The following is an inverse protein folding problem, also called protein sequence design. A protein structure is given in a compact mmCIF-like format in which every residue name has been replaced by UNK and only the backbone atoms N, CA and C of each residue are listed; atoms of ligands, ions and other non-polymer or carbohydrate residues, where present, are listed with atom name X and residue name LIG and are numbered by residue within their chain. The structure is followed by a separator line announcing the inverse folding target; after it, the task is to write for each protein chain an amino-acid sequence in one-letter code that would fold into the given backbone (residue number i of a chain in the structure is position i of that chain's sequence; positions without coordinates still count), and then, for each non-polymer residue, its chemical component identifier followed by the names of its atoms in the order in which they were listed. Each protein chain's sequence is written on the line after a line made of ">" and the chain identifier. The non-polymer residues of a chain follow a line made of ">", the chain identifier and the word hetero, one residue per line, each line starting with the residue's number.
data_IF_647320338260
#
_entry.id   IF_647320338260
#
_cell.length_a   1.000
_cell.length_b   1.000
_cell.length_c   1.000
_cell.angle_alpha   90.00
_cell.angle_beta   90.00
_cell.angle_gamma   90.00
#
_symmetry.space_group_name_H-M   'P 1'
#
loop_
_entity.id
_entity.type
_entity.pdbx_description
1 polymer ?
#
# COMPACT_ATOMS: atom_id res chain seq x y z
N UNK A 1 -38.81 81.71 -1.07
CA UNK A 1 -37.11 82.08 -0.87
C UNK A 1 -36.80 81.25 -0.59
N UNK A 2 -35.78 80.73 -1.25
CA UNK A 2 -34.22 79.41 -1.41
C UNK A 2 -33.61 78.98 -0.14
N UNK A 3 -33.24 78.18 0.39
CA UNK A 3 -32.49 78.18 1.56
C UNK A 3 -31.69 76.89 0.48
N UNK A 4 -30.49 77.94 0.44
CA UNK A 4 -29.37 76.65 -0.18
C UNK A 4 -28.53 76.60 0.89
N UNK A 5 -28.61 75.14 1.32
CA UNK A 5 -27.63 74.03 1.98
C UNK A 5 -26.72 74.13 1.72
N UNK A 6 -25.79 74.51 2.75
CA UNK A 6 -24.07 74.20 1.80
C UNK A 6 -23.59 72.67 2.19
N UNK A 7 -22.62 71.88 1.42
CA UNK A 7 -22.45 70.18 1.24
C UNK A 7 -21.37 70.31 2.27
N UNK A 8 -21.78 69.28 3.44
CA UNK A 8 -20.81 68.86 3.83
C UNK A 8 -19.63 68.15 3.36
N UNK A 9 -18.26 67.91 2.93
CA UNK A 9 -17.15 67.47 2.77
C UNK A 9 -17.06 66.30 3.50
N UNK A 10 -17.40 64.99 3.57
CA UNK A 10 -17.08 63.66 3.87
C UNK A 10 -15.36 63.57 3.59
N UNK A 11 -14.74 63.52 4.76
CA UNK A 11 -13.42 63.08 5.01
C UNK A 11 -13.38 61.40 5.63
N UNK A 12 -12.83 60.68 4.12
CA UNK A 12 -12.59 59.42 3.79
C UNK A 12 -11.27 59.20 4.61
N UNK A 13 -10.93 58.45 5.78
CA UNK A 13 -10.28 57.76 6.79
C UNK A 13 -9.51 56.55 5.88
N UNK A 14 -8.98 56.73 5.05
CA UNK A 14 -7.55 56.16 4.25
C UNK A 14 -7.10 55.18 5.94
N UNK A 15 -7.29 53.92 6.14
CA UNK A 15 -6.44 53.18 7.25
C UNK A 15 -4.67 53.03 6.45
N UNK A 16 -4.04 53.78 7.07
CA UNK A 16 -2.55 53.19 7.01
C UNK A 16 -1.76 52.33 7.72
N UNK A 17 -1.75 51.28 6.23
CA UNK A 17 -0.49 50.00 6.79
C UNK A 17 0.50 50.33 7.43
N UNK A 18 0.48 50.19 8.59
CA UNK A 18 2.21 50.10 9.39
C UNK A 18 3.37 49.64 8.56
N UNK A 19 3.68 50.77 7.15
CA UNK A 19 5.19 50.26 6.65
C UNK A 19 6.11 50.60 7.47
N UNK A 20 6.56 49.68 8.14
CA UNK A 20 8.07 48.96 8.78
C UNK A 20 9.05 50.25 8.33
N UNK A 21 9.86 51.27 9.12
CA UNK A 21 11.02 52.26 8.62
C UNK A 21 12.34 51.47 8.55
N UNK A 22 12.55 50.40 8.96
CA UNK A 22 13.78 49.84 9.10
C UNK A 22 13.92 48.63 8.71
N UNK A 23 14.64 48.24 7.45
CA UNK A 23 14.86 47.39 6.43
C UNK A 23 15.80 45.95 7.50
N UNK A 24 16.40 46.41 8.42
CA UNK A 24 16.45 45.22 9.16
C UNK A 24 15.71 44.70 9.97
N UNK A 25 14.36 45.22 10.88
CA UNK A 25 13.24 44.44 11.22
C UNK A 25 12.57 44.11 10.31
N UNK A 26 12.48 44.70 9.12
CA UNK A 26 11.58 43.88 7.78
C UNK A 26 12.30 42.69 7.75
N UNK A 27 13.36 42.61 7.86
CA UNK A 27 14.07 41.37 7.46
C UNK A 27 14.38 40.08 8.53
N UNK A 28 14.08 40.99 9.85
CA UNK A 28 14.03 39.95 11.02
C UNK A 28 12.57 39.19 11.34
N UNK A 29 11.59 40.30 10.66
CA UNK A 29 9.85 39.67 10.68
C UNK A 29 9.69 38.92 9.72
N UNK A 30 10.46 38.88 8.36
CA UNK A 30 10.60 37.77 7.43
C UNK A 30 11.11 36.39 7.77
N UNK A 31 11.99 37.00 8.26
CA UNK A 31 12.85 35.62 8.29
C UNK A 31 12.19 34.92 9.70
N UNK A 32 11.90 35.57 10.74
CA UNK A 32 10.87 35.07 11.58
C UNK A 32 9.77 34.33 11.19
N UNK A 33 9.25 34.74 10.19
CA UNK A 33 7.76 34.57 9.57
C UNK A 33 7.98 33.13 8.91
N UNK A 34 9.20 32.84 7.99
CA UNK A 34 9.76 31.99 7.19
C UNK A 34 9.50 30.87 8.26
N UNK A 35 10.75 30.95 9.35
CA UNK A 35 11.40 30.06 10.31
C UNK A 35 9.87 29.27 10.97
N UNK A 36 8.81 30.25 11.50
CA UNK A 36 7.07 29.74 11.64
C UNK A 36 7.08 29.05 10.77
N UNK A 37 7.34 28.87 9.55
CA UNK A 37 6.09 28.72 8.79
C UNK A 37 7.22 27.16 8.37
N UNK A 38 8.49 26.96 8.50
CA UNK A 38 9.14 25.68 8.26
C UNK A 38 8.77 24.55 9.05
N UNK A 39 8.76 25.21 10.57
CA UNK A 39 8.47 24.58 11.76
C UNK A 39 7.38 24.32 11.68
N UNK A 40 5.77 24.84 11.41
CA UNK A 40 4.55 24.71 11.43
C UNK A 40 4.58 23.72 10.04
N UNK A 41 5.21 23.69 9.29
CA UNK A 41 5.41 22.46 7.62
C UNK A 41 6.01 20.93 8.38
N UNK A 42 7.03 21.46 9.22
CA UNK A 42 7.97 20.43 9.75
C UNK A 42 6.72 19.70 10.93
N UNK A 43 6.12 20.49 12.08
CA UNK A 43 4.97 19.71 12.65
C UNK A 43 3.89 19.10 12.21
N UNK A 44 3.71 20.29 11.02
CA UNK A 44 2.02 19.28 10.52
C UNK A 44 2.89 18.01 9.46
N UNK A 45 3.58 18.29 9.06
CA UNK A 45 4.38 16.55 8.53
C UNK A 45 4.67 15.50 9.55
N UNK A 46 4.63 15.85 10.71
CA UNK A 46 4.33 15.04 11.87
C UNK A 46 3.42 14.67 12.46
N UNK A 47 1.88 15.04 11.74
CA UNK A 47 0.92 14.47 12.68
C UNK A 47 0.02 14.20 11.58
N UNK A 48 0.33 13.41 10.48
CA UNK A 48 -0.18 12.35 10.37
C UNK A 48 0.13 11.62 11.09
N UNK A 49 -0.41 11.30 12.10
CA UNK A 49 -0.73 10.39 13.53
C UNK A 49 -1.78 8.99 12.32
N UNK A 50 -1.45 8.50 11.87
CA UNK A 50 -2.59 7.17 12.17
C UNK A 50 -2.74 6.84 13.57
N UNK A 51 -3.90 6.05 14.18
CA UNK A 51 -3.68 5.83 15.60
C UNK A 51 -2.95 4.53 14.84
N UNK A 52 -1.98 4.44 14.88
CA UNK A 52 -1.14 2.88 15.21
C UNK A 52 -0.84 2.76 15.96
N UNK A 53 -1.90 1.60 16.79
CA UNK A 53 -1.92 1.01 18.03
C UNK A 53 -0.23 0.29 17.74
N UNK A 54 0.42 0.75 18.54
CA UNK A 54 0.96 -0.09 19.06
C UNK A 54 0.95 -1.63 19.92
N UNK A 55 1.41 -2.91 18.85
CA UNK A 55 1.35 -4.05 19.37
C UNK A 55 2.72 -4.52 19.13
N UNK A 56 3.62 -4.39 19.45
CA UNK A 56 5.21 -5.38 19.73
C UNK A 56 4.32 -6.78 19.55
N UNK A 57 5.90 -7.48 18.58
CA UNK A 57 5.24 -8.71 18.37
C UNK A 57 5.21 -9.67 19.20
N UNK A 58 3.70 -9.98 19.12
CA UNK A 58 2.94 -10.97 19.93
C UNK A 58 1.99 -11.51 19.18
N UNK A 59 1.88 -12.49 18.39
CA UNK A 59 1.17 -13.19 17.78
C UNK A 59 -0.43 -13.59 18.39
N UNK A 60 -0.93 -12.19 18.70
CA UNK A 60 -2.70 -12.39 19.24
C UNK A 60 -3.60 -11.91 17.60
N UNK A 61 -3.70 -13.00 16.78
CA UNK A 61 -4.91 -12.46 16.06
C UNK A 61 -6.09 -12.32 16.35
N UNK A 62 -6.33 -10.62 16.47
CA UNK A 62 -7.37 -9.50 17.41
C UNK A 62 -8.07 -10.05 15.65
N UNK A 63 -9.19 -11.14 15.92
CA UNK A 63 -10.05 -11.29 15.01
C UNK A 63 -11.36 -9.80 14.94
N UNK A 64 -10.79 -9.35 14.07
CA UNK A 64 -12.02 -8.31 13.73
C UNK A 64 -12.55 -9.29 12.32
N UNK A 65 -13.61 -9.52 12.70
CA UNK A 65 -14.66 -10.02 11.60
C UNK A 65 -14.43 -9.00 10.46
N UNK A 66 -13.55 -9.28 9.22
CA UNK A 66 -13.43 -8.58 8.01
C UNK A 66 -14.34 -10.03 7.54
N UNK A 67 -15.28 -9.32 7.02
CA UNK A 67 -16.52 -10.15 6.51
C UNK A 67 -16.55 -10.74 4.85
N UNK A 68 -14.31 -10.44 4.91
CA UNK A 68 -14.21 -11.31 3.30
C UNK A 68 -13.26 -11.94 3.70
N UNK A 69 -12.79 -12.27 4.52
CA UNK A 69 -11.92 -13.76 4.48
C UNK A 69 -12.09 -14.86 4.17
N UNK A 70 -13.53 -14.86 3.16
CA UNK A 70 -13.29 -15.97 2.85
C UNK A 70 -13.54 -16.64 1.24
N UNK A 71 -12.11 -17.17 1.25
CA UNK A 71 -11.27 -17.26 0.05
C UNK A 71 -9.68 -17.65 0.28
N UNK A 72 -8.91 -16.78 1.26
CA UNK A 72 -7.84 -16.77 0.68
C UNK A 72 -6.71 -17.29 2.26
N UNK A 73 -7.68 -18.01 2.93
CA UNK A 73 -6.61 -19.35 3.84
C UNK A 73 -6.32 -18.76 4.87
N UNK A 74 -5.18 -19.05 5.60
CA UNK A 74 -4.26 -18.78 6.50
C UNK A 74 -3.41 -18.21 6.36
N UNK A 75 -2.57 -18.70 5.68
CA UNK A 75 -1.24 -18.56 5.20
C UNK A 75 -1.36 -17.45 4.47
N UNK A 76 -1.97 -17.30 3.47
CA UNK A 76 -3.12 -15.88 2.80
C UNK A 76 -3.06 -14.70 3.72
N UNK A 77 -3.95 -14.83 4.69
CA UNK A 77 -3.88 -13.59 5.91
C UNK A 77 -3.07 -13.54 6.42
N UNK A 78 -1.56 -14.08 6.63
CA UNK A 78 0.22 -13.76 7.10
C UNK A 78 0.16 -13.08 6.12
N UNK A 79 0.49 -13.60 5.15
CA UNK A 79 1.31 -12.87 4.21
C UNK A 79 0.84 -11.78 3.57
N UNK A 80 -0.96 -11.21 3.76
CA UNK A 80 -1.19 -10.07 3.62
C UNK A 80 -0.98 -9.26 4.26
N UNK A 81 -0.85 -9.67 5.55
CA UNK A 81 -0.41 -8.88 7.10
C UNK A 81 0.91 -8.53 6.86
N UNK A 82 1.66 -9.00 5.97
CA UNK A 82 3.20 -8.53 5.76
C UNK A 82 3.25 -7.41 5.12
N UNK A 83 2.15 -6.81 4.47
CA UNK A 83 2.31 -5.66 3.53
C UNK A 83 1.50 -4.42 3.96
N UNK A 84 1.95 -3.45 3.72
CA UNK A 84 1.43 -2.10 4.35
C UNK A 84 -0.01 -1.75 3.70
N UNK A 85 -1.00 -1.59 4.57
CA UNK A 85 -2.39 -1.56 3.95
C UNK A 85 -3.05 -0.39 3.52
N UNK A 86 -2.04 0.96 3.78
CA UNK A 86 -2.31 1.92 3.34
C UNK A 86 -1.49 2.63 2.32
N UNK A 87 -0.79 1.24 1.61
CA UNK A 87 -0.37 1.70 0.13
C UNK A 87 -0.82 0.54 -0.44
N UNK A 88 -0.76 1.16 -2.20
CA UNK A 88 -1.42 0.24 -3.41
C UNK A 88 -0.62 -1.03 -3.73
N UNK A 89 -0.83 -1.79 -3.16
CA UNK A 89 -0.32 -3.20 -3.90
C UNK A 89 -1.29 -4.17 -4.80
N UNK A 90 -0.90 -5.09 -5.60
CA UNK A 90 -1.49 -6.33 -5.94
C UNK A 90 -0.47 -6.96 -5.59
N UNK A 91 -1.63 -8.64 -5.32
CA UNK A 91 -0.62 -9.79 -4.56
C UNK A 91 -1.15 -10.98 -5.53
N UNK A 92 -0.71 -11.17 -5.90
CA UNK A 92 -0.61 -13.02 -6.58
C UNK A 92 -0.27 -13.94 -5.70
N UNK A 93 -1.27 -13.85 -4.45
CA UNK A 93 -1.15 -14.47 -3.83
C UNK A 93 -1.13 -16.32 -4.16
N UNK A 94 -0.97 -17.60 -3.49
CA UNK A 94 -1.21 -18.54 -3.86
C UNK A 94 -2.58 -19.30 -3.09
N UNK A 95 -2.95 -20.42 -3.50
CA UNK A 95 -4.37 -20.84 -2.22
C UNK A 95 -3.48 -21.74 -1.43
N UNK A 96 -4.32 -21.91 -0.07
CA UNK A 96 -4.42 -23.00 0.56
C UNK A 96 -3.16 -24.11 -0.09
N UNK A 97 -4.35 -24.53 -1.13
CA UNK A 97 -3.73 -25.46 -1.78
C UNK A 97 -2.32 -25.64 -2.41
N UNK A 98 -2.27 -24.41 -3.16
CA UNK A 98 -0.21 -23.98 -3.30
C UNK A 98 0.56 -24.19 -2.52
N UNK A 99 -0.07 -23.51 -1.26
CA UNK A 99 0.68 -23.60 -0.10
C UNK A 99 1.06 -25.19 0.18
N UNK A 100 -0.08 -25.80 0.80
CA UNK A 100 0.55 -26.96 0.36
C UNK A 100 0.98 -28.10 -0.18
N UNK A 101 0.93 -27.73 -1.67
CA UNK A 101 1.21 -29.08 -2.81
C UNK A 101 2.89 -28.20 -2.76
N UNK A 102 2.93 -26.83 -3.24
CA UNK A 102 4.03 -26.58 -3.80
C UNK A 102 5.39 -26.26 -2.57
N UNK A 103 4.71 -25.72 -1.34
CA UNK A 103 5.98 -25.16 -0.52
C UNK A 103 5.56 -26.76 0.82
N UNK A 104 5.05 -27.37 0.69
CA UNK A 104 4.84 -28.53 1.86
C UNK A 104 4.48 -27.62 3.19
N UNK A 105 3.88 -26.50 3.23
CA UNK A 105 3.53 -26.21 4.01
C UNK A 105 1.79 -26.53 4.66
N UNK A 106 1.70 -27.05 6.09
CA UNK A 106 0.34 -27.10 6.33
C UNK A 106 0.74 -26.92 8.09
N UNK A 107 -0.81 -26.28 8.78
CA UNK A 107 -1.30 -25.95 9.48
C UNK A 107 -1.30 -26.79 10.53
N UNK A 108 -0.16 -26.44 11.95
CA UNK A 108 0.14 -27.54 12.45
C UNK A 108 0.64 -28.52 12.67
N UNK A 109 1.41 -29.13 11.40
CA UNK A 109 2.15 -29.78 11.28
C UNK A 109 3.65 -29.28 11.16
N UNK A 110 3.85 -28.52 10.79
CA UNK A 110 4.91 -27.12 10.51
C UNK A 110 5.71 -26.91 11.66
N UNK A 111 6.59 -27.60 11.77
CA UNK A 111 7.65 -27.53 13.58
C UNK A 111 8.40 -26.31 14.05
N UNK A 112 8.73 -25.46 12.72
CA UNK A 112 9.38 -24.35 13.18
C UNK A 112 8.87 -22.99 12.32
N UNK A 113 8.02 -22.42 12.81
CA UNK A 113 7.31 -21.14 12.88
C UNK A 113 7.96 -19.84 12.14
N UNK A 114 9.66 -20.19 12.39
CA UNK A 114 10.26 -19.53 11.75
C UNK A 114 10.50 -18.90 10.30
N UNK A 115 10.69 -20.84 10.03
CA UNK A 115 11.10 -21.11 8.84
C UNK A 115 10.01 -20.91 7.73
N UNK A 116 8.63 -21.29 8.43
CA UNK A 116 7.31 -20.57 7.34
C UNK A 116 7.74 -19.46 7.56
N UNK A 117 7.64 -18.59 8.55
CA UNK A 117 7.52 -17.52 8.00
C UNK A 117 8.66 -16.89 7.23
N UNK A 118 10.11 -17.22 7.33
CA UNK A 118 10.68 -17.13 6.00
C UNK A 118 10.63 -17.30 4.70
N UNK A 119 9.85 -18.98 4.55
CA UNK A 119 9.04 -18.67 3.23
C UNK A 119 8.17 -17.87 2.73
N UNK A 120 7.45 -17.52 3.67
CA UNK A 120 6.06 -16.41 3.31
C UNK A 120 7.00 -15.47 3.02
N UNK A 121 7.59 -14.78 3.68
CA UNK A 121 8.38 -13.66 2.91
C UNK A 121 8.82 -13.69 2.44
N UNK A 122 9.44 -14.63 1.33
CA UNK A 122 10.62 -15.08 0.20
C UNK A 122 9.18 -15.13 -0.83
N UNK A 123 8.11 -15.90 -0.54
CA UNK A 123 6.93 -15.81 -1.56
C UNK A 123 5.91 -14.68 -1.49
N UNK A 124 5.90 -13.87 -0.79
CA UNK A 124 5.59 -12.42 -0.61
C UNK A 124 6.56 -11.23 -1.60
N UNK A 125 8.22 -11.53 -1.67
CA UNK A 125 8.83 -11.16 -2.43
C UNK A 125 8.63 -10.88 -3.79
N UNK A 126 8.43 -12.05 -4.22
CA UNK A 126 8.46 -12.56 -5.90
C UNK A 126 6.77 -12.25 -6.22
N UNK A 127 5.53 -12.20 -5.34
CA UNK A 127 4.24 -12.56 -5.40
C UNK A 127 3.87 -10.84 -5.69
N UNK A 128 4.43 -10.19 -4.87
CA UNK A 128 3.63 -8.69 -4.50
C UNK A 128 4.18 -7.77 -5.77
N UNK A 129 3.62 -6.64 -6.33
CA UNK A 129 3.99 -5.93 -7.10
C UNK A 129 3.54 -4.42 -6.02
N UNK A 130 4.22 -3.27 -6.65
CA UNK A 130 3.83 -1.99 -5.90
C UNK A 130 3.14 -1.28 -6.43
N UNK A 131 2.15 -1.76 -6.90
CA UNK A 131 1.10 -0.96 -8.20
C UNK A 131 -0.17 -1.64 -7.66
N UNK A 132 -1.66 -1.60 -8.20
CA UNK A 132 -2.91 -1.78 -8.65
C UNK A 132 -3.13 -2.38 -9.53
N UNK A 133 -3.45 -3.27 -9.91
CA UNK A 133 -3.79 -3.88 -11.13
C UNK A 133 -4.43 -4.74 -11.04
N UNK A 134 -6.07 -4.97 -11.60
CA UNK A 134 -7.23 -5.06 -11.30
C UNK A 134 -7.33 -6.09 -12.58
N UNK A 135 -7.85 -7.53 -12.52
CA UNK A 135 -7.91 -8.18 -13.51
C UNK A 135 -8.38 -7.37 -15.15
N UNK A 136 -9.33 -6.71 -14.75
CA UNK A 136 -9.97 -6.08 -15.89
C UNK A 136 -9.35 -4.88 -16.50
N UNK A 137 -7.48 -4.66 -16.01
CA UNK A 137 -6.71 -3.74 -16.53
C UNK A 137 -5.93 -4.44 -17.31
N UNK A 138 -5.89 -6.13 -17.41
CA UNK A 138 -5.03 -6.45 -18.73
C UNK A 138 -6.69 -7.43 -19.53
N UNK A 139 -6.12 -7.12 -20.65
CA UNK A 139 -7.06 -7.00 -21.75
C UNK A 139 -6.51 -8.55 -22.51
N UNK A 140 -7.69 -9.52 -22.76
CA UNK A 140 -7.46 -10.92 -23.64
C UNK A 140 -6.54 -11.08 -24.79
N UNK A 141 -5.68 -11.52 -24.76
CA UNK A 141 -4.57 -11.75 -25.87
C UNK A 141 -3.59 -10.64 -26.04
N UNK A 142 -3.44 -10.27 -24.83
CA UNK A 142 -1.91 -9.40 -24.45
C UNK A 142 -1.64 -9.63 -22.86
N UNK A 143 0.12 -9.47 -23.09
CA UNK A 143 0.40 -9.42 -21.72
C UNK A 143 1.09 -8.00 -21.77
N UNK A 144 1.01 -8.01 -20.22
CA UNK A 144 1.59 -7.01 -19.68
C UNK A 144 3.25 -7.70 -18.56
N UNK A 145 4.26 -6.70 -18.51
CA UNK A 145 5.11 -6.96 -17.62
C UNK A 145 5.34 -5.93 -15.88
N UNK A 146 5.44 -6.92 -15.01
CA UNK A 146 5.78 -5.73 -13.80
C UNK A 146 7.15 -6.35 -13.12
N UNK A 147 7.38 -5.34 -12.39
CA UNK A 147 9.00 -6.50 -11.27
C UNK A 147 7.88 -6.20 -9.64
N UNK A 148 8.33 -7.28 -9.51
CA UNK A 148 7.93 -7.79 -7.72
C UNK A 148 8.52 -6.73 -7.01
N UNK A 149 8.51 -6.82 -5.74
CA UNK A 149 9.16 -6.41 -5.04
C UNK A 149 10.52 -6.70 -4.43
N UNK A 150 10.81 -7.91 -5.12
CA UNK A 150 12.11 -8.53 -5.10
C UNK A 150 12.70 -8.14 -6.34
N UNK A 151 12.16 -7.58 -7.54
CA UNK A 151 12.39 -7.30 -8.74
C UNK A 151 12.31 -8.55 -9.74
N UNK A 152 11.70 -9.30 -9.23
CA UNK A 152 11.65 -10.33 -10.17
C UNK A 152 9.93 -10.05 -10.85
N UNK A 153 10.37 -10.41 -12.24
CA UNK A 153 9.43 -9.95 -13.50
C UNK A 153 7.98 -11.05 -13.81
N UNK A 154 7.34 -10.46 -13.45
CA UNK A 154 5.67 -10.99 -13.66
C UNK A 154 5.28 -10.85 -14.92
N UNK A 155 4.79 -11.67 -15.53
CA UNK A 155 4.20 -11.72 -17.00
C UNK A 155 2.70 -12.07 -16.57
N UNK A 156 1.85 -10.97 -17.17
CA UNK A 156 0.25 -11.18 -16.76
C UNK A 156 -0.12 -10.58 -17.55
N UNK A 157 -1.44 -12.02 -17.98
CA UNK A 157 -2.18 -12.53 -19.15
C UNK A 157 -3.48 -12.82 -18.75
N UNK A 158 -4.41 -12.95 -20.12
CA UNK A 158 -5.46 -13.48 -19.74
C UNK A 158 -5.82 -14.54 -20.54
N UNK A 159 -6.60 -15.47 -20.16
CA UNK A 159 -6.48 -16.74 -21.39
C UNK A 159 -7.88 -16.57 -22.05
N UNK A 160 -8.23 -17.69 -23.27
CA UNK A 160 -9.70 -16.83 -23.53
C UNK A 160 -10.90 -17.37 -23.02
N UNK A 161 -10.81 -17.80 -21.68
CA UNK A 161 -11.66 -17.76 -20.99
C UNK A 161 -11.92 -16.51 -19.97
N UNK A 162 -11.05 -15.53 -19.91
CA UNK A 162 -10.85 -14.75 -19.51
C UNK A 162 -10.35 -14.46 -17.94
N UNK A 163 -9.90 -15.98 -17.69
CA UNK A 163 -8.67 -16.15 -16.41
C UNK A 163 -7.50 -15.40 -16.24
N UNK A 164 -7.40 -14.85 -15.02
CA UNK A 164 -5.65 -14.23 -15.35
C UNK A 164 -4.69 -15.31 -15.37
N UNK A 165 -3.56 -15.44 -16.01
CA UNK A 165 -2.54 -15.86 -16.25
C UNK A 165 -1.32 -15.33 -15.52
N UNK A 166 -0.36 -15.44 -14.69
CA UNK A 166 0.58 -14.67 -14.50
C UNK A 166 1.67 -15.88 -14.18
N UNK A 167 3.02 -15.43 -14.70
CA UNK A 167 4.09 -16.80 -15.43
C UNK A 167 3.80 -18.14 -15.24
N UNK A 168 2.82 -18.14 -16.30
CA UNK A 168 2.04 -19.59 -16.44
C UNK A 168 1.29 -20.27 -15.42
N UNK A 169 0.81 -19.27 -14.28
CA UNK A 169 0.08 -19.85 -12.78
C UNK A 169 -1.27 -19.40 -13.43
N UNK A 170 -2.61 -20.11 -13.33
CA UNK A 170 -3.71 -19.36 -13.51
C UNK A 170 -4.45 -18.88 -12.15
N UNK A 171 -5.35 -18.21 -12.50
CA UNK A 171 -5.78 -17.40 -11.15
C UNK A 171 -7.23 -18.27 -10.42
N UNK A 172 -7.56 -18.90 -9.58
CA UNK A 172 -8.66 -19.27 -8.63
C UNK A 172 -9.35 -18.28 -8.47
N UNK A 173 -9.44 -17.29 -7.90
CA UNK A 173 -10.02 -15.68 -7.66
C UNK A 173 -9.38 -14.46 -7.78
N UNK A 174 -10.29 -13.50 -8.16
CA UNK A 174 -9.22 -12.52 -8.68
C UNK A 174 -10.17 -11.16 -8.02
N UNK A 175 -9.62 -10.14 -8.17
CA UNK A 175 -9.88 -8.75 -7.78
C UNK A 175 -10.61 -8.86 -6.38
N UNK A 176 -9.75 -9.61 -5.30
CA UNK A 176 -10.20 -9.61 -3.86
C UNK A 176 -9.55 -8.26 -3.29
N UNK A 177 -10.33 -7.75 -2.19
CA UNK A 177 -10.02 -6.32 -1.99
C UNK A 177 -9.72 -6.38 -0.40
N UNK A 178 -8.11 -5.76 -0.16
CA UNK A 178 -7.98 -5.89 1.17
C UNK A 178 -7.35 -4.55 1.73
N UNK A 179 -8.22 -3.63 2.24
CA UNK A 179 -7.94 -2.30 2.43
C UNK A 179 -7.41 -1.71 0.89
N UNK A 180 -6.63 -0.96 0.73
CA UNK A 180 -5.73 -0.56 -0.65
C UNK A 180 -4.95 -1.61 -0.96
N UNK A 181 -4.96 -3.17 -1.07
CA UNK A 181 -4.18 -3.93 -1.66
C UNK A 181 -5.17 -4.74 -2.64
N UNK A 182 -5.21 -5.30 -3.90
CA UNK A 182 -5.97 -5.64 -4.75
C UNK A 182 -4.90 -7.30 -4.56
N UNK A 183 -5.76 -8.51 -4.36
CA UNK A 183 -5.32 -9.48 -3.91
C UNK A 183 -5.81 -10.70 -5.10
N UNK A 184 -5.13 -11.34 -6.14
CA UNK A 184 -5.47 -12.30 -6.80
C UNK A 184 -4.83 -13.68 -6.55
N UNK A 185 -5.83 -14.85 -6.09
CA UNK A 185 -5.78 -16.31 -5.61
C UNK A 185 -4.95 -16.92 -6.71
N UNK A 186 -4.02 -17.75 -6.71
CA UNK A 186 -3.34 -18.16 -7.81
C UNK A 186 -3.29 -20.00 -7.21
N UNK A 187 -3.45 -20.56 -8.76
CA UNK A 187 -3.78 -22.57 -8.47
C UNK A 187 -2.10 -22.57 -8.60
N UNK A 188 -0.82 -21.80 -7.68
CA UNK A 188 0.39 -22.26 -8.10
C UNK A 188 1.09 -21.16 -7.04
N UNK A 189 2.31 -21.40 -6.61
CA UNK A 189 3.54 -20.07 -6.45
C UNK A 189 4.13 -19.60 -7.28
N UNK A 190 4.21 -18.64 -7.29
CA UNK A 190 5.15 -17.85 -8.17
C UNK A 190 6.65 -17.35 -7.63
N UNK A 191 7.74 -18.14 -8.32
CA UNK A 191 8.66 -18.14 -7.77
C UNK A 191 9.87 -18.23 -8.57
N UNK A 192 11.27 -17.94 -8.38
CA UNK A 192 12.35 -18.16 -8.99
C UNK A 192 13.18 -19.65 -9.16
N UNK A 193 13.77 -19.67 -10.14
CA UNK A 193 13.69 -21.62 -9.80
C UNK A 193 15.31 -22.05 -8.85
N UNK A 194 15.65 -20.67 -7.97
CA UNK A 194 16.67 -21.16 -7.05
C UNK A 194 15.34 -21.61 -5.97
N UNK A 195 14.88 -20.34 -5.33
CA UNK A 195 13.17 -20.61 -4.31
C UNK A 195 12.56 -22.15 -4.37
N UNK A 196 12.29 -22.42 -6.12
CA UNK A 196 11.78 -23.68 -5.89
C UNK A 196 12.80 -24.83 -5.88
N UNK A 197 14.19 -25.10 -5.77
CA UNK A 197 14.87 -26.08 -5.85
C UNK A 197 15.15 -25.95 -3.94
N UNK A 198 15.34 -24.97 -3.57
CA UNK A 198 15.29 -25.02 -2.15
C UNK A 198 14.16 -25.22 -0.79
N UNK A 199 12.57 -25.61 -1.75
CA UNK A 199 11.31 -25.94 -1.18
C UNK A 199 11.39 -27.14 -1.52
N UNK A 200 11.91 -28.03 -2.68
CA UNK A 200 11.69 -29.50 -3.20
C UNK A 200 11.96 -30.14 -2.19
N UNK A 201 11.11 -31.01 -1.69
CA UNK A 201 11.28 -32.27 -0.60
C UNK A 201 12.94 -32.45 -1.56
N UNK A 202 13.45 -33.59 -0.49
CA UNK A 202 15.14 -34.21 -1.04
C UNK A 202 14.10 -35.80 -1.84
N UNK A 203 13.73 -35.52 -3.22
CA UNK A 203 13.52 -37.24 -3.92
C UNK A 203 14.71 -38.36 -3.12
N UNK A 204 14.05 -39.01 -2.22
CA UNK A 204 14.77 -39.97 -1.69
C UNK A 204 13.96 -41.40 -1.86
#
# INVERSE_FOLDING_TARGET
>A
KKKKKKPKKKKNKKQRGHFTKDPIKFLCIVVSIACTFVLCFSVLKLNEIPQGNENVIGLKLKKNRIDGGRGVGKFGEIVIGMLPQDLGFTLFLPSEKAFERDLGLRLGENENENDTYAILTRVLGFSAVPTRIYADDVQIGKEIDYDSISGYTLYISKNSDGLLIVNRIASEMVDLRRGKIVVHVMDGVIMDPEFEQSVRPDDD
#
